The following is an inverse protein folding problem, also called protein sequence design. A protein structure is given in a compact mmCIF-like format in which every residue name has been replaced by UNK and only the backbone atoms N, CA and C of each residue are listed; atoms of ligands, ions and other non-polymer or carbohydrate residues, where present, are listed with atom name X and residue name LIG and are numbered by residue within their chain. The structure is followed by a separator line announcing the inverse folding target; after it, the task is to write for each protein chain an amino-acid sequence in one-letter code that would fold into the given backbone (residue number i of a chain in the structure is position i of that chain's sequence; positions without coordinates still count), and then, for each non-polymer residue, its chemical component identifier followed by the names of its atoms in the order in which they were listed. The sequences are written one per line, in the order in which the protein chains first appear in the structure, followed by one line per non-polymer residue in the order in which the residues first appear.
data_IF_979001688134
#
_entry.id   IF_979001688134
#
_cell.length_a   1.000
_cell.length_b   1.000
_cell.length_c   1.000
_cell.angle_alpha   90.00
_cell.angle_beta   90.00
_cell.angle_gamma   90.00
#
_symmetry.space_group_name_H-M   'P 1'
#
loop_
_entity.id
_entity.type
_entity.pdbx_description
1 polymer ?
#
# COMPACT_ATOMS: atom_id res chain seq x y z
N UNK A 1 -1.92 4.11 -26.20
CA UNK A 1 -2.56 4.00 -24.95
C UNK A 1 -2.57 4.06 -24.20
N UNK A 2 -3.03 5.35 -23.48
CA UNK A 2 -2.42 5.85 -21.95
C UNK A 2 -3.84 5.60 -21.25
N UNK A 3 -3.76 4.65 -19.96
CA UNK A 3 -4.88 5.24 -19.24
C UNK A 3 -5.14 6.20 -18.87
N UNK A 4 -6.29 6.11 -18.84
CA UNK A 4 -6.96 8.16 -18.40
C UNK A 4 -8.17 7.86 -17.27
N UNK A 5 -8.41 8.82 -16.23
CA UNK A 5 -8.89 8.37 -15.51
C UNK A 5 -10.41 8.83 -15.92
N UNK A 6 -10.82 9.34 -17.02
CA UNK A 6 -11.68 9.75 -17.97
C UNK A 6 -12.40 8.14 -18.90
N UNK A 7 -11.70 7.32 -18.63
CA UNK A 7 -11.97 6.06 -19.12
C UNK A 7 -12.72 5.23 -18.65
N UNK A 8 -12.71 5.85 -17.07
CA UNK A 8 -13.56 5.47 -15.82
C UNK A 8 -15.08 5.95 -15.74
N UNK A 9 -15.75 5.16 -16.42
CA UNK A 9 -17.24 5.29 -16.34
C UNK A 9 -18.08 5.47 -15.52
N UNK A 10 -18.17 3.86 -15.03
CA UNK A 10 -19.07 3.44 -14.06
C UNK A 10 -17.94 3.13 -12.64
N UNK A 11 -18.62 2.60 -11.75
CA UNK A 11 -18.01 2.61 -10.16
C UNK A 11 -17.42 1.17 -10.73
N UNK A 12 -17.96 0.10 -11.07
CA UNK A 12 -17.52 -1.30 -11.70
C UNK A 12 -16.23 -0.93 -11.69
N UNK A 13 -16.01 -0.02 -13.22
CA UNK A 13 -14.49 0.17 -13.67
C UNK A 13 -13.78 0.88 -12.38
N UNK A 14 -14.14 1.65 -11.68
CA UNK A 14 -13.63 2.53 -10.70
C UNK A 14 -13.15 1.15 -9.65
N UNK A 15 -13.85 0.64 -9.52
CA UNK A 15 -13.35 -0.39 -8.26
C UNK A 15 -12.49 -1.69 -8.60
N UNK A 16 -12.61 -1.81 -9.91
CA UNK A 16 -11.44 -3.04 -10.59
C UNK A 16 -10.51 -2.05 -10.82
N UNK A 17 -10.56 -0.81 -10.90
CA UNK A 17 -9.08 -0.31 -11.25
C UNK A 17 -8.30 0.19 -9.64
N UNK A 18 -9.01 0.90 -8.84
CA UNK A 18 -8.56 1.42 -7.69
C UNK A 18 -8.76 0.85 -6.49
N UNK A 19 -10.37 -0.17 -6.56
CA UNK A 19 -10.05 -0.63 -5.49
C UNK A 19 -11.63 0.40 -4.36
N UNK A 20 -11.86 1.64 -4.94
CA UNK A 20 -12.48 2.66 -4.71
C UNK A 20 -13.59 2.65 -5.72
N UNK A 21 -15.13 3.33 -5.57
CA UNK A 21 -15.96 3.83 -6.13
C UNK A 21 -15.65 5.59 -6.56
N UNK A 22 -15.98 5.70 -7.58
CA UNK A 22 -15.95 7.30 -7.77
C UNK A 22 -15.99 8.53 -6.54
N UNK A 23 -17.29 8.14 -5.59
CA UNK A 23 -17.40 9.15 -4.60
C UNK A 23 -16.41 8.96 -3.92
N UNK A 24 -15.65 7.62 -2.93
CA UNK A 24 -14.71 7.26 -1.97
C UNK A 24 -13.38 7.83 -3.09
N UNK A 25 -13.35 7.87 -4.18
CA UNK A 25 -12.19 8.07 -4.23
C UNK A 25 -11.75 9.67 -4.57
N UNK A 26 -13.22 10.24 -4.84
CA UNK A 26 -13.19 11.85 -4.58
C UNK A 26 -12.93 12.33 -2.95
N UNK A 27 -13.32 11.79 -2.10
CA UNK A 27 -13.32 11.92 -1.02
C UNK A 27 -11.71 11.65 -0.30
N UNK A 28 -10.89 10.60 -0.87
CA UNK A 28 -10.25 10.36 -0.36
C UNK A 28 -8.55 11.32 -1.33
N UNK A 29 -9.21 11.63 -2.39
CA UNK A 29 -8.03 13.08 -3.17
C UNK A 29 -8.49 14.10 -2.48
N UNK A 30 -9.38 14.75 -1.49
CA UNK A 30 -9.34 16.23 -1.13
C UNK A 30 -8.27 16.14 0.31
N UNK A 31 -8.08 14.52 1.08
CA UNK A 31 -7.29 14.71 1.56
C UNK A 31 -6.12 14.20 1.31
N UNK A 32 -5.55 13.61 0.63
CA UNK A 32 -4.58 13.35 -0.05
C UNK A 32 -3.80 14.73 -0.96
N UNK A 33 -4.31 15.37 -1.48
CA UNK A 33 -4.47 16.61 -1.94
C UNK A 33 -3.31 17.72 -0.48
N UNK A 34 -4.16 17.88 0.39
CA UNK A 34 -3.83 18.37 1.82
C UNK A 34 -2.72 17.58 2.41
N UNK A 35 -2.29 16.42 1.93
CA UNK A 35 -1.30 15.79 2.49
C UNK A 35 0.25 15.86 1.74
N UNK A 36 -0.57 16.02 0.20
CA UNK A 36 1.08 16.05 -0.35
C UNK A 36 1.49 17.67 -0.26
N UNK A 37 0.30 18.33 -0.29
CA UNK A 37 0.71 20.08 -0.08
C UNK A 37 1.92 20.28 1.12
N UNK A 38 0.98 19.65 2.37
CA UNK A 38 2.23 19.21 3.65
C UNK A 38 3.49 19.01 3.63
N UNK A 39 3.65 17.98 2.67
CA UNK A 39 4.78 16.99 2.67
C UNK A 39 5.90 18.19 1.51
N UNK A 40 4.87 18.84 0.73
CA UNK A 40 5.89 19.07 -0.35
C UNK A 40 5.75 20.64 -0.66
N UNK A 41 5.09 21.42 0.20
CA UNK A 41 4.74 22.71 0.19
C UNK A 41 4.07 23.34 -1.20
N UNK A 42 4.19 22.78 -2.31
CA UNK A 42 3.77 23.35 -3.36
C UNK A 42 3.08 21.71 -4.20
N UNK A 43 1.83 22.33 -4.91
CA UNK A 43 1.12 21.47 -6.21
C UNK A 43 2.18 20.77 -6.78
N UNK A 44 1.62 19.44 -7.03
CA UNK A 44 2.03 18.85 -8.30
C UNK A 44 2.51 19.35 -9.63
N UNK A 45 1.65 19.98 -10.39
CA UNK A 45 1.79 20.78 -11.42
C UNK A 45 2.52 22.00 -11.52
N UNK A 46 2.61 22.83 -10.35
CA UNK A 46 3.93 23.76 -9.36
C UNK A 46 5.30 22.91 -9.57
N UNK A 47 5.20 22.22 -8.72
CA UNK A 47 6.87 21.28 -8.53
C UNK A 47 7.31 21.29 -10.33
N UNK A 48 6.38 20.72 -10.85
CA UNK A 48 6.73 19.89 -12.11
C UNK A 48 6.95 20.81 -13.11
N UNK A 49 6.70 21.98 -12.95
CA UNK A 49 6.95 23.48 -14.09
C UNK A 49 7.93 23.99 -13.85
N UNK A 50 8.72 23.49 -12.39
CA UNK A 50 10.38 23.91 -12.53
C UNK A 50 11.38 22.89 -13.27
N UNK A 51 10.59 22.06 -13.94
CA UNK A 51 11.55 20.72 -14.36
C UNK A 51 11.08 20.76 -15.89
N UNK A 52 12.34 21.03 -16.64
CA UNK A 52 12.01 21.16 -18.29
C UNK A 52 11.64 19.98 -18.70
N UNK A 53 10.92 18.62 -18.05
CA UNK A 53 10.35 17.73 -18.70
C UNK A 53 9.27 17.87 -18.41
N UNK A 54 8.27 17.24 -19.48
CA UNK A 54 7.04 17.01 -19.67
C UNK A 54 6.45 15.99 -18.84
N UNK A 55 5.71 16.23 -17.44
CA UNK A 55 5.55 15.53 -16.56
C UNK A 55 4.66 14.13 -16.84
N UNK A 56 4.77 12.93 -16.71
CA UNK A 56 3.78 11.46 -17.19
C UNK A 56 2.48 11.98 -16.35
N UNK A 57 2.43 12.48 -14.85
CA UNK A 57 1.77 12.71 -13.99
C UNK A 57 1.52 14.28 -14.05
N UNK A 58 0.42 15.25 -13.99
CA UNK A 58 0.36 16.00 -14.17
C UNK A 58 -0.20 16.99 -12.94
N UNK A 59 -1.19 15.90 -11.95
CA UNK A 59 -2.33 16.29 -11.01
C UNK A 59 -2.20 15.57 -9.68
N UNK A 60 -2.24 16.02 -8.27
CA UNK A 60 -2.36 15.36 -7.35
C UNK A 60 -3.59 13.74 -7.71
N UNK A 61 -4.64 14.32 -8.42
CA UNK A 61 -5.57 13.01 -8.94
C UNK A 61 -5.25 12.28 -9.94
N UNK A 62 -4.26 12.33 -10.88
CA UNK A 62 -3.37 11.54 -11.46
C UNK A 62 -2.49 10.64 -10.77
N UNK A 63 -1.55 11.09 -9.75
CA UNK A 63 -0.69 10.52 -8.42
C UNK A 63 -1.55 9.54 -8.14
N UNK A 64 -2.51 10.36 -7.60
CA UNK A 64 -3.34 9.13 -6.40
C UNK A 64 -4.45 8.17 -7.44
N UNK A 65 -4.90 8.20 -9.06
CA UNK A 65 -4.77 7.19 -9.41
C UNK A 65 -3.74 6.57 -9.91
N UNK A 66 -2.77 6.64 -10.26
CA UNK A 66 -1.91 5.99 -10.55
C UNK A 66 -1.37 4.89 -9.43
N UNK A 67 -1.52 5.28 -7.96
CA UNK A 67 -0.86 4.98 -7.19
C UNK A 67 -2.05 3.84 -6.75
N UNK A 68 -3.00 4.22 -6.54
CA UNK A 68 -4.14 2.86 -6.32
C UNK A 68 -4.37 1.97 -7.28
N UNK A 69 -4.22 2.61 -8.53
CA UNK A 69 -3.95 1.09 -9.71
C UNK A 69 -2.80 0.50 -9.49
N UNK A 70 -1.55 0.83 -9.29
CA UNK A 70 -0.70 0.20 -9.07
C UNK A 70 -0.82 -0.66 -7.66
N UNK A 71 -1.31 -0.34 -6.85
CA UNK A 71 -1.81 -1.16 -5.60
C UNK A 71 -2.82 -2.33 -6.33
N UNK A 72 -3.74 -1.93 -7.23
CA UNK A 72 -4.96 -2.76 -6.95
C UNK A 72 -4.40 -3.93 -8.59
N UNK A 73 -3.57 -3.61 -9.53
CA UNK A 73 -3.34 -4.67 -10.45
C UNK A 73 -2.08 -5.58 -10.03
N UNK A 74 -1.21 -4.82 -9.67
CA UNK A 74 0.14 -5.32 -9.10
C UNK A 74 1.13 -5.85 -10.48
N UNK A 75 0.87 -4.98 -11.49
CA UNK A 75 1.99 -5.10 -12.04
C UNK A 75 3.23 -4.77 -11.93
N UNK A 76 4.35 -5.55 -13.15
CA UNK A 76 5.58 -4.84 -12.92
C UNK A 76 5.83 -3.55 -13.43
N UNK A 77 7.23 -2.88 -12.91
CA UNK A 77 7.00 -1.50 -13.24
C UNK A 77 7.27 -0.89 -14.97
N UNK A 78 7.68 -2.46 -15.67
CA UNK A 78 7.48 -1.37 -16.91
C UNK A 78 6.09 -2.06 -18.17
N UNK A 79 5.30 -3.13 -17.39
CA UNK A 79 4.42 -2.83 -18.24
C UNK A 79 3.15 -1.60 -17.01
N UNK A 80 3.08 -1.07 -15.94
CA UNK A 80 2.79 0.00 -15.45
C UNK A 80 3.16 0.67 -16.11
N UNK A 81 4.98 1.48 -16.36
CA UNK A 81 5.20 2.20 -16.97
C UNK A 81 4.22 2.09 -18.31
N UNK A 82 4.15 1.57 -19.49
CA UNK A 82 3.93 1.06 -20.50
C UNK A 82 2.35 1.55 -20.49
N UNK A 83 1.40 0.94 -19.62
CA UNK A 83 -0.15 1.20 -19.46
C UNK A 83 -0.06 2.35 -19.14
N UNK A 84 0.68 2.96 -18.41
CA UNK A 84 0.48 5.09 -17.73
C UNK A 84 1.30 5.84 -18.86
N UNK A 85 2.08 5.00 -20.06
CA UNK A 85 2.74 5.88 -20.65
C UNK A 85 4.14 6.72 -20.29
N UNK A 86 4.39 6.23 -19.54
CA UNK A 86 6.11 6.18 -18.95
C UNK A 86 7.06 5.08 -19.20
N UNK A 87 8.42 5.12 -18.91
CA UNK A 87 9.35 3.94 -18.35
C UNK A 87 8.65 3.76 -16.75
N UNK A 88 9.45 2.30 -16.87
CA UNK A 88 9.68 1.76 -15.70
C UNK A 88 10.02 2.21 -14.51
N UNK A 89 11.06 2.81 -14.58
CA UNK A 89 12.16 3.86 -13.87
C UNK A 89 11.08 5.14 -13.23
N UNK A 90 10.32 5.95 -13.79
CA UNK A 90 9.68 6.71 -13.38
C UNK A 90 8.11 6.18 -12.73
N UNK A 91 7.82 5.25 -13.69
CA UNK A 91 6.48 4.31 -13.13
C UNK A 91 7.03 4.05 -11.07
N UNK A 92 8.15 3.44 -11.34
CA UNK A 92 8.89 3.39 -9.60
C UNK A 92 8.49 4.28 -8.79
N UNK A 93 9.40 5.61 -9.38
CA UNK A 93 9.60 6.96 -8.88
C UNK A 93 7.91 7.70 -8.28
N UNK A 94 6.94 7.45 -9.19
CA UNK A 94 5.73 7.94 -9.25
C UNK A 94 4.72 6.85 -8.35
N UNK A 95 5.11 5.59 -8.04
CA UNK A 95 4.31 4.96 -6.99
C UNK A 95 5.54 4.77 -5.88
N UNK A 96 6.48 5.00 -5.89
CA UNK A 96 6.81 5.54 -4.19
C UNK A 96 6.53 6.93 -3.68
N UNK A 97 6.09 7.96 -4.40
CA UNK A 97 5.86 9.23 -4.07
C UNK A 97 4.45 8.99 -3.92
N UNK A 98 3.81 8.41 -4.57
CA UNK A 98 2.37 8.35 -4.17
C UNK A 98 2.33 7.57 -2.94
N UNK A 99 3.06 6.50 -2.70
CA UNK A 99 2.88 5.70 -0.98
C UNK A 99 3.06 6.08 -0.54
N UNK A 100 3.95 7.26 -0.36
CA UNK A 100 4.32 8.23 0.58
C UNK A 100 4.03 9.42 1.26
N UNK A 101 3.11 9.84 0.14
CA UNK A 101 1.68 11.00 0.30
C UNK A 101 0.55 10.02 0.59
N UNK A 102 0.15 8.80 0.53
CA UNK A 102 -1.28 8.09 0.63
C UNK A 102 -0.73 7.58 2.23
N UNK A 103 0.25 7.24 2.71
CA UNK A 103 0.48 6.74 4.30
C UNK A 103 0.03 7.71 4.77
N UNK A 104 1.12 9.19 4.62
CA UNK A 104 0.88 10.37 5.38
C UNK A 104 -0.80 10.33 5.40
N UNK A 105 -1.20 10.53 4.32
CA UNK A 105 -2.86 10.65 4.32
C UNK A 105 -3.63 9.96 5.27
N UNK A 106 -3.39 8.43 5.60
CA UNK A 106 -4.24 7.57 6.17
C UNK A 106 -3.72 7.55 7.68
N UNK A 107 -2.45 8.51 7.57
CA UNK A 107 -2.06 8.51 8.94
C UNK A 107 -2.67 9.67 9.86
N UNK A 108 -2.84 10.90 9.20
CA UNK A 108 -3.09 12.11 9.49
C UNK A 108 -5.15 11.51 9.82
N UNK A 109 -5.60 10.63 8.96
CA UNK A 109 -7.45 10.45 8.80
C UNK A 109 -7.25 9.40 10.41
N UNK A 110 -6.02 8.91 11.06
CA UNK A 110 -5.86 7.92 11.69
C UNK A 110 -6.91 6.40 11.47
N UNK A 111 -6.61 6.53 10.33
CA UNK A 111 -7.13 4.74 9.35
C UNK A 111 -5.99 3.62 9.54
N UNK A 112 -4.55 4.30 9.90
CA UNK A 112 -4.00 3.17 9.80
C UNK A 112 -3.57 2.58 11.29
N UNK A 113 -3.53 1.27 11.27
CA UNK A 113 -3.50 0.39 12.62
C UNK A 113 -2.46 0.92 13.22
N UNK A 114 -2.40 0.71 14.77
CA UNK A 114 -0.75 1.23 15.46
C UNK A 114 0.05 -0.17 15.02
N UNK A 115 1.03 0.09 15.38
CA UNK A 115 2.24 -0.82 14.47
C UNK A 115 2.99 -1.15 15.63
N UNK A 116 3.50 -0.23 16.40
CA UNK A 116 4.24 -0.45 17.87
C UNK A 116 3.44 -0.43 19.13
N UNK A 117 3.90 -1.22 20.09
CA UNK A 117 3.28 -1.07 21.53
C UNK A 117 4.43 -1.49 22.23
N UNK A 118 4.30 -0.54 23.34
CA UNK A 118 5.68 -0.61 24.61
C UNK A 118 5.71 -1.61 24.94
N UNK A 119 4.61 -2.65 25.45
CA UNK A 119 4.70 -3.63 25.95
C UNK A 119 2.92 -4.62 25.39
N UNK A 120 2.65 -5.52 26.27
CA UNK A 120 1.50 -6.11 26.27
C UNK A 120 0.49 -5.80 26.62
N UNK A 121 0.76 -5.28 27.74
CA UNK A 121 -0.42 -4.21 28.83
C UNK A 121 -1.08 -2.76 27.39
N UNK A 122 0.00 -2.30 26.98
CA UNK A 122 -0.49 -1.15 26.06
C UNK A 122 -1.25 -1.73 24.80
N UNK A 123 -0.93 -3.47 24.40
CA UNK A 123 -1.47 -3.84 23.06
C UNK A 123 -2.74 -4.21 23.82
N UNK A 124 -2.69 -5.10 24.82
CA UNK A 124 -4.33 -5.45 25.21
C UNK A 124 -4.96 -4.55 25.64
N UNK A 125 -5.00 -3.37 25.65
CA UNK A 125 -5.77 -2.12 25.95
C UNK A 125 -5.95 -1.38 24.91
N UNK A 126 -5.24 -1.41 24.08
CA UNK A 126 -5.64 -1.13 22.34
C UNK A 126 -6.58 -1.81 21.57
N UNK A 127 -6.49 -3.24 22.23
CA UNK A 127 -7.48 -4.28 21.66
C UNK A 127 -8.99 -3.91 22.63
N UNK A 128 -8.76 -4.05 23.69
CA UNK A 128 -9.72 -3.96 24.34
C UNK A 128 -11.31 -3.51 23.94
N UNK A 129 -11.04 -2.21 22.56
CA UNK A 129 -12.46 -1.92 21.98
C UNK A 129 -13.01 -2.70 20.90
N UNK A 130 -12.05 -3.40 20.32
CA UNK A 130 -12.62 -4.28 19.46
C UNK A 130 -12.89 -5.81 19.67
N UNK A 131 -14.20 -5.88 19.18
CA UNK A 131 -15.00 -6.65 19.37
C UNK A 131 -14.85 -8.08 18.55
N UNK A 132 -14.03 -7.79 17.52
CA UNK A 132 -13.54 -9.04 16.52
C UNK A 132 -11.92 -8.86 16.61
N UNK A 133 -11.41 -9.93 16.81
CA UNK A 133 -9.69 -9.80 16.18
C UNK A 133 -9.86 -11.10 15.68
N UNK A 134 -9.32 -10.83 13.96
CA UNK A 134 -8.33 -11.94 13.34
C UNK A 134 -7.11 -12.18 13.35
N UNK A 135 -6.80 -13.31 13.82
CA UNK A 135 -5.01 -13.63 14.00
C UNK A 135 -4.88 -14.39 12.78
N UNK A 136 -3.57 -13.50 11.98
CA UNK A 136 -3.53 -14.24 11.37
C UNK A 136 -1.80 -15.32 11.27
N UNK A 137 -1.62 -16.29 11.72
CA UNK A 137 -0.20 -16.91 12.30
C UNK A 137 0.71 -16.89 10.88
N UNK A 138 1.93 -15.98 11.12
CA UNK A 138 3.02 -16.28 10.36
C UNK A 138 3.88 -17.47 10.44
N UNK A 139 4.12 -18.92 10.14
CA UNK A 139 5.05 -19.67 11.11
C UNK A 139 6.38 -19.43 9.68
N UNK A 140 7.14 -18.63 10.53
CA UNK A 140 8.58 -18.36 10.47
C UNK A 140 9.63 -19.95 10.40
N UNK A 141 10.30 -20.26 9.27
CA UNK A 141 11.12 -21.58 9.69
C UNK A 141 12.35 -20.56 10.21
N UNK A 142 12.37 -22.02 11.54
CA UNK A 142 14.26 -21.45 12.18
C UNK A 142 14.75 -22.73 12.48
N UNK A 143 15.76 -22.43 12.00
CA UNK A 143 16.75 -23.95 12.60
C UNK A 143 16.87 -24.71 13.51
N UNK A 144 16.50 -26.24 13.40
CA UNK A 144 15.74 -26.74 14.57
C UNK A 144 17.06 -27.13 15.51
N UNK A 145 16.07 -26.27 16.76
CA UNK A 145 17.10 -26.27 18.08
C UNK A 145 17.94 -27.76 18.01
N UNK A 146 18.96 -27.91 18.71
CA UNK A 146 19.45 -28.90 19.12
C UNK A 146 18.88 -29.75 20.77
N UNK A 147 19.00 -29.14 21.54
CA UNK A 147 17.57 -29.39 22.75
C UNK A 147 15.79 -29.66 22.41
N UNK A 148 15.73 -30.77 23.01
CA UNK A 148 14.50 -31.72 22.91
C UNK A 148 13.55 -30.98 23.54
N UNK A 149 13.50 -29.78 24.51
CA UNK A 149 12.35 -29.31 25.19
C UNK A 149 12.38 -27.86 24.64
N UNK A 150 13.81 -26.95 24.01
CA UNK A 150 13.02 -25.92 22.54
C UNK A 150 12.50 -26.59 21.83
N UNK A 151 13.06 -27.59 21.56
CA UNK A 151 11.89 -28.53 20.26
C UNK A 151 10.88 -28.55 20.62
N UNK A 152 10.35 -28.61 21.50
CA UNK A 152 8.80 -28.88 22.16
C UNK A 152 7.97 -27.36 21.84
N UNK A 153 8.55 -26.97 22.64
CA UNK A 153 8.20 -25.22 22.60
C UNK A 153 7.91 -24.76 21.16
N UNK A 154 9.11 -24.66 20.22
CA UNK A 154 8.52 -24.20 18.71
C UNK A 154 7.73 -25.33 17.86
N UNK A 155 7.47 -26.34 18.15
CA UNK A 155 7.07 -27.18 17.41
C UNK A 155 5.39 -26.68 17.23
N UNK A 156 5.41 -26.76 15.70
CA UNK A 156 3.89 -26.41 14.90
C UNK A 156 3.69 -27.59 14.62
N UNK A 157 2.36 -28.06 15.39
CA UNK A 157 2.04 -29.63 15.05
C UNK A 157 1.18 -29.34 13.72
N UNK A 158 1.24 -28.59 12.94
CA UNK A 158 0.70 -28.08 11.71
C UNK A 158 1.26 -29.00 10.58
N UNK A 159 2.86 -29.47 10.62
CA UNK A 159 2.94 -29.65 9.51
C UNK A 159 3.97 -31.06 9.93
N UNK A 160 3.33 -32.59 10.43
CA UNK A 160 4.11 -33.67 10.49
C UNK A 160 4.35 -33.48 9.09
N UNK A 161 5.24 -33.07 8.56
CA UNK A 161 6.36 -33.87 7.21
C UNK A 161 7.73 -34.52 8.16
N UNK A 162 7.64 -35.52 8.28
CA UNK A 162 8.35 -36.81 8.27
C UNK A 162 9.64 -36.70 7.40
N UNK A 163 10.68 -36.07 7.76
CA UNK A 163 11.09 -36.19 6.21
C UNK A 163 11.87 -37.68 6.18
N UNK A 164 11.68 -38.54 4.90
CA UNK A 164 11.80 -39.54 4.64
C UNK A 164 13.45 -39.46 4.78
N UNK A 165 14.18 -40.60 5.38
CA UNK A 165 15.56 -40.75 5.47
C UNK A 165 15.54 -41.47 4.22
N UNK A 166 17.24 -41.15 3.43
CA UNK A 166 17.71 -41.57 2.84
C UNK A 166 17.77 -43.48 2.55
#
# INVERSE_FOLDING_TARGET
MKLQISDLITDRQWSAATGCTQAQFKKLLILFTASYLELHGKPVAERQSEIEVTPSLASEEELLFFTLFSLKVGLTYDVLGFVSGMDGSNAKRNQTLGLTVLEHTLECAQCLPRRKFKDAAEFAEYLRQEKTLIFDGLEQRMQRPSDDEVQREHYSGKKSATPSKP
#
